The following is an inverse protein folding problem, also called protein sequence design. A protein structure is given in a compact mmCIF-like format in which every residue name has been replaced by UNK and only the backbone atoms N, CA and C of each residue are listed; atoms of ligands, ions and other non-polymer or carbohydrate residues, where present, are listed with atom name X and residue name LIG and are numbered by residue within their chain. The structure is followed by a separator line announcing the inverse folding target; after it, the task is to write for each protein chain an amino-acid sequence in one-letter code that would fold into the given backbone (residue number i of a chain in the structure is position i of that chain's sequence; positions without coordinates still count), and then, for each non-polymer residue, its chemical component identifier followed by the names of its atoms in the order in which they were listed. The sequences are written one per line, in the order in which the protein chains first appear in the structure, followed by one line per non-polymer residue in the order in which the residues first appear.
data_IF_510824732326
#
_entry.id   IF_510824732326
#
_cell.length_a   1.000
_cell.length_b   1.000
_cell.length_c   1.000
_cell.angle_alpha   90.00
_cell.angle_beta   90.00
_cell.angle_gamma   90.00
#
_symmetry.space_group_name_H-M   'P 1'
#
loop_
_entity.id
_entity.type
_entity.pdbx_description
1 polymer ?
#
# COMPACT_ATOMS: atom_id res chain seq x y z
N UNK A 1 -7.47 -23.43 24.05
CA UNK A 1 -8.40 -23.23 23.14
C UNK A 1 -8.38 -22.05 22.29
N UNK A 2 -7.94 -22.17 21.38
CA UNK A 2 -7.52 -20.89 20.07
C UNK A 2 -8.79 -21.08 19.91
N UNK A 3 -9.11 -19.83 20.30
CA UNK A 3 -10.38 -19.16 20.03
C UNK A 3 -11.27 -18.84 18.70
N UNK A 4 -12.40 -19.75 18.19
CA UNK A 4 -12.85 -19.95 17.11
C UNK A 4 -13.01 -18.58 16.57
N UNK A 5 -13.44 -17.22 17.29
CA UNK A 5 -12.98 -16.01 16.97
C UNK A 5 -12.33 -15.27 16.52
N UNK A 6 -10.72 -15.58 16.33
CA UNK A 6 -9.83 -15.05 16.01
C UNK A 6 -9.71 -15.33 14.45
N UNK A 7 -10.79 -15.53 13.49
CA UNK A 7 -10.73 -15.86 12.57
C UNK A 7 -10.46 -14.27 11.68
N UNK A 8 -10.11 -14.44 10.70
CA UNK A 8 -9.66 -13.19 9.77
C UNK A 8 -10.39 -13.59 8.24
N UNK A 9 -10.76 -12.66 7.58
CA UNK A 9 -11.28 -12.64 6.18
C UNK A 9 -10.49 -11.75 5.13
N UNK A 10 -9.94 -12.71 4.18
CA UNK A 10 -9.08 -11.79 3.32
C UNK A 10 -9.70 -11.34 2.26
N UNK A 11 -10.18 -9.67 1.73
CA UNK A 11 -10.53 -9.76 0.77
C UNK A 11 -10.09 -8.60 -0.40
N UNK A 12 -10.92 -9.09 -1.75
CA UNK A 12 -9.51 -8.08 -2.53
C UNK A 12 -10.31 -6.69 -2.47
N UNK A 13 -9.55 -5.41 -2.07
CA UNK A 13 -10.45 -4.31 -1.94
C UNK A 13 -10.93 -4.00 -3.33
N UNK A 14 -11.83 -3.21 -2.83
CA UNK A 14 -13.29 -3.06 -3.64
C UNK A 14 -13.98 -1.58 -2.67
N UNK A 15 -14.14 -0.13 -3.79
CA UNK A 15 -14.92 0.73 -3.25
C UNK A 15 -15.62 0.79 -2.64
N UNK A 16 -17.27 0.19 -3.69
CA UNK A 16 -18.15 -0.46 -2.84
C UNK A 16 -18.83 -1.18 -1.88
N UNK A 17 -17.82 -1.78 -1.32
CA UNK A 17 -17.69 -2.72 -0.19
C UNK A 17 -16.52 -2.39 1.08
N UNK A 18 -15.70 -1.08 1.00
CA UNK A 18 -15.11 -1.52 2.19
C UNK A 18 -14.59 -0.03 2.52
N UNK A 19 -14.84 0.42 3.66
CA UNK A 19 -14.72 1.52 4.10
C UNK A 19 -12.82 1.90 4.12
N UNK A 20 -12.76 3.22 2.75
CA UNK A 20 -11.67 3.04 2.27
C UNK A 20 -10.69 4.01 3.09
N UNK A 21 -11.04 5.18 3.62
CA UNK A 21 -11.17 5.99 4.88
C UNK A 21 -10.43 4.95 6.16
N UNK A 22 -10.67 3.96 6.12
CA UNK A 22 -10.66 3.34 7.42
C UNK A 22 -9.32 2.43 7.25
N UNK A 23 -9.07 1.94 6.49
CA UNK A 23 -7.67 1.49 5.52
C UNK A 23 -6.46 2.50 5.72
N UNK A 24 -7.01 4.10 5.13
CA UNK A 24 -6.55 5.03 5.29
C UNK A 24 -5.67 5.52 6.76
N UNK A 25 -6.65 5.21 7.47
CA UNK A 25 -6.46 5.25 8.70
C UNK A 25 -5.47 4.55 9.15
N UNK A 26 -5.55 3.04 8.60
CA UNK A 26 -4.53 2.41 9.53
C UNK A 26 -3.59 2.26 9.11
N UNK A 27 -2.92 2.76 8.03
CA UNK A 27 -1.60 2.50 7.17
C UNK A 27 -1.17 4.27 7.51
N UNK A 28 -1.90 4.98 7.62
CA UNK A 28 -1.35 6.43 8.34
C UNK A 28 -0.77 6.27 9.69
N UNK A 29 -1.67 5.38 10.72
CA UNK A 29 -1.34 5.10 12.12
C UNK A 29 -0.10 4.15 12.33
N UNK A 30 0.37 3.20 11.32
CA UNK A 30 1.28 2.16 11.23
C UNK A 30 2.46 2.79 10.42
N UNK A 31 2.72 3.58 9.81
CA UNK A 31 3.60 3.85 8.75
C UNK A 31 4.32 5.51 9.66
N UNK A 32 3.26 6.36 10.53
CA UNK A 32 3.71 7.39 11.25
C UNK A 32 4.48 6.85 12.33
N UNK A 33 3.80 5.79 12.96
CA UNK A 33 4.51 4.95 14.46
C UNK A 33 5.64 3.91 13.78
N UNK A 34 5.88 3.20 13.09
CA UNK A 34 6.89 2.31 12.76
C UNK A 34 7.66 2.15 11.71
N UNK A 35 7.13 3.22 10.34
CA UNK A 35 8.18 3.37 9.46
C UNK A 35 9.12 4.34 9.84
N UNK A 36 10.45 3.50 9.74
CA UNK A 36 11.97 4.09 10.45
C UNK A 36 12.03 5.49 9.20
N UNK A 37 11.62 5.15 7.39
CA UNK A 37 11.52 6.81 7.03
C UNK A 37 10.77 7.75 7.20
N UNK A 38 9.25 7.62 7.71
CA UNK A 38 8.71 8.62 7.93
C UNK A 38 8.81 8.92 9.39
N UNK A 39 9.49 8.22 10.43
CA UNK A 39 9.88 8.47 11.02
C UNK A 39 10.99 9.82 11.23
N UNK A 40 11.80 9.49 10.25
CA UNK A 40 13.13 10.62 9.79
C UNK A 40 12.45 11.80 9.54
N UNK A 41 11.21 11.45 8.29
CA UNK A 41 11.00 12.88 7.64
C UNK A 41 9.71 13.63 8.74
N UNK A 42 9.33 12.79 9.76
CA UNK A 42 8.56 13.63 10.84
C UNK A 42 7.76 14.39 10.32
N UNK A 43 6.90 12.93 9.23
CA UNK A 43 5.38 12.89 8.35
C UNK A 43 4.82 12.57 9.79
N UNK A 44 3.91 13.79 9.45
CA UNK A 44 2.42 13.75 10.62
C UNK A 44 1.37 12.66 10.08
N UNK A 45 0.47 12.26 11.10
CA UNK A 45 -0.58 11.31 10.91
C UNK A 45 -1.55 12.29 9.67
N UNK A 46 -1.75 13.17 9.75
CA UNK A 46 -2.43 13.81 8.91
C UNK A 46 -2.10 14.16 7.19
N UNK A 47 -0.64 14.33 6.98
CA UNK A 47 0.33 14.23 5.94
C UNK A 47 0.02 12.98 5.08
N UNK A 48 0.19 11.91 6.07
CA UNK A 48 0.23 10.61 5.90
C UNK A 48 -0.97 9.73 5.24
N UNK A 49 -1.92 10.38 6.00
CA UNK A 49 -3.41 9.88 5.68
C UNK A 49 -4.23 10.30 4.77
N UNK A 50 -3.56 11.55 4.42
CA UNK A 50 -3.86 12.17 2.96
C UNK A 50 -3.05 11.07 1.53
N UNK A 51 -1.88 11.27 1.52
CA UNK A 51 -0.96 10.35 0.82
C UNK A 51 -1.56 8.90 0.32
N UNK A 52 -1.75 8.63 1.71
CA UNK A 52 -2.43 6.98 1.53
C UNK A 52 -3.77 6.71 1.00
N UNK A 53 -4.76 8.15 1.16
CA UNK A 53 -5.97 7.95 0.78
C UNK A 53 -5.44 8.48 -0.77
N UNK A 54 -4.83 8.64 -0.93
CA UNK A 54 -4.14 9.12 -2.75
C UNK A 54 -4.24 7.33 -3.40
N UNK A 55 -2.52 6.92 -2.74
CA UNK A 55 -2.78 5.40 -3.09
C UNK A 55 -3.53 4.70 -2.99
N UNK A 56 -4.60 4.39 -2.25
CA UNK A 56 -5.84 3.50 -2.41
C UNK A 56 -6.67 3.71 -3.35
N UNK A 57 -7.18 5.25 -4.01
CA UNK A 57 -7.67 5.48 -5.02
C UNK A 57 -7.13 5.09 -6.17
N UNK A 58 -5.71 5.16 -6.73
CA UNK A 58 -5.07 4.78 -7.01
C UNK A 58 -4.66 3.38 -7.92
N UNK A 59 -4.81 2.46 -6.41
CA UNK A 59 -4.87 1.33 -6.35
C UNK A 59 -5.99 0.63 -7.00
N UNK A 60 -7.16 1.29 -6.92
CA UNK A 60 -8.30 0.66 -7.16
C UNK A 60 -8.52 1.05 -8.66
N UNK A 61 -7.78 1.90 -9.22
CA UNK A 61 -7.97 2.26 -10.80
C UNK A 61 -6.77 1.83 -11.53
N UNK A 62 -6.18 1.07 -10.43
CA UNK A 62 -5.27 -0.04 -11.02
C UNK A 62 -5.67 -0.93 -11.92
N UNK A 63 -6.69 -2.02 -11.21
CA UNK A 63 -7.47 -3.14 -11.05
C UNK A 63 -6.73 -4.44 -10.55
N UNK A 64 -6.10 -3.93 -9.63
CA UNK A 64 -4.73 -4.83 -8.74
C UNK A 64 -5.04 -5.36 -7.35
N UNK A 65 -4.41 -5.95 -7.28
CA UNK A 65 -5.12 -7.57 -6.40
C UNK A 65 -4.57 -6.97 -4.82
N UNK A 66 -5.12 -5.32 -4.63
CA UNK A 66 -5.10 -4.64 -2.88
C UNK A 66 -5.74 -5.68 -2.29
N UNK A 67 -5.24 -6.26 -0.89
CA UNK A 67 -5.99 -7.10 0.24
C UNK A 67 -6.57 -5.65 1.42
N UNK A 68 -7.70 -6.26 1.51
CA UNK A 68 -7.99 -5.52 3.01
C UNK A 68 -8.49 -6.57 3.87
N UNK A 69 -8.22 -7.13 4.91
CA UNK A 69 -7.91 -8.14 6.02
C UNK A 69 -9.16 -7.82 7.11
N UNK A 70 -9.92 -8.14 7.60
CA UNK A 70 -10.64 -8.07 8.64
C UNK A 70 -11.24 -9.32 9.51
N UNK A 71 -11.52 -8.92 10.98
CA UNK A 71 -11.63 -9.51 11.87
C UNK A 71 -13.48 -10.27 11.43
N UNK A 72 -13.58 -11.05 11.12
CA UNK A 72 -14.62 -11.69 11.05
C UNK A 72 -15.59 -11.61 12.10
N UNK A 73 -15.89 -11.64 13.31
CA UNK A 73 -16.56 -11.14 14.60
C UNK A 73 -16.77 -9.82 14.67
N UNK A 74 -15.68 -8.92 14.63
CA UNK A 74 -16.23 -7.25 14.69
C UNK A 74 -16.21 -6.73 13.51
N UNK A 75 -16.14 -7.29 12.61
CA UNK A 75 -16.12 -6.50 11.05
C UNK A 75 -15.06 -5.78 10.81
N UNK A 76 -13.64 -5.17 11.79
CA UNK A 76 -12.85 -3.96 12.15
C UNK A 76 -11.73 -4.54 10.74
N UNK A 77 -10.95 -3.50 10.21
CA UNK A 77 -10.43 -3.50 9.26
C UNK A 77 -8.73 -3.66 10.28
N UNK A 78 -8.56 -4.68 9.70
CA UNK A 78 -7.07 -5.63 10.33
C UNK A 78 -5.81 -5.71 10.09
N UNK A 79 -5.83 -5.22 8.65
CA UNK A 79 -4.42 -5.16 7.81
C UNK A 79 -5.18 -4.71 6.50
N UNK A 80 -4.35 -4.15 5.52
CA UNK A 80 -4.23 -3.78 4.25
C UNK A 80 -2.91 -3.83 3.69
N UNK A 81 -3.18 -4.66 2.41
CA UNK A 81 -2.06 -4.33 1.47
C UNK A 81 -2.46 -3.72 -0.16
N UNK A 82 -1.33 -2.85 -0.12
CA UNK A 82 -1.91 -1.69 -1.19
C UNK A 82 -1.00 -2.93 -2.02
N UNK A 83 -1.46 -3.06 -3.32
CA UNK A 83 -0.67 -3.47 -5.34
C UNK A 83 -1.11 -2.58 -6.24
N UNK A 84 0.04 -2.10 -6.40
CA UNK A 84 0.05 -1.86 -7.75
C UNK A 84 0.45 -1.93 -9.48
N UNK A 85 -0.12 -1.84 -9.83
CA UNK A 85 0.74 -2.34 -11.42
C UNK A 85 1.80 -1.33 -11.59
N UNK A 86 3.23 -2.07 -11.66
CA UNK A 86 4.32 -1.21 -11.77
C UNK A 86 4.48 -0.45 -13.22
N UNK A 87 3.82 -1.25 -14.36
CA UNK A 87 3.68 -0.49 -15.63
C UNK A 87 2.80 0.75 -15.80
N UNK A 88 1.77 1.20 -14.96
CA UNK A 88 0.67 2.13 -14.85
C UNK A 88 0.99 3.01 -13.72
N UNK A 89 1.73 2.51 -12.56
CA UNK A 89 2.68 3.07 -11.79
C UNK A 89 3.90 4.41 -12.51
N UNK A 90 4.54 3.70 -13.67
CA UNK A 90 5.64 4.33 -14.16
C UNK A 90 4.91 5.48 -15.02
N UNK A 91 3.70 5.49 -15.94
CA UNK A 91 2.87 6.07 -16.66
C UNK A 91 1.85 7.18 -15.76
N UNK A 92 1.16 6.98 -14.54
CA UNK A 92 0.73 7.69 -13.55
C UNK A 92 1.68 9.25 -12.86
N UNK A 93 1.50 10.16 -13.03
CA UNK A 93 2.58 11.18 -12.61
C UNK A 93 1.48 11.46 -11.38
N UNK A 94 1.84 10.96 -10.30
CA UNK A 94 0.43 11.20 -9.27
C UNK A 94 1.44 13.02 -8.66
N UNK A 95 0.71 13.95 -8.90
CA UNK A 95 1.27 15.70 -8.05
C UNK A 95 1.27 14.93 -6.74
N UNK A 96 2.66 15.18 -5.63
CA UNK A 96 2.82 14.49 -3.95
C UNK A 96 3.07 15.73 -3.59
N UNK A 97 2.89 15.51 -2.84
CA UNK A 97 3.14 16.94 -1.38
C UNK A 97 4.65 16.60 -1.08
N UNK A 98 5.08 18.00 -1.91
CA UNK A 98 7.07 18.21 -1.75
C UNK A 98 7.30 17.49 -0.64
N UNK A 99 6.85 17.53 0.46
CA UNK A 99 7.58 16.58 1.50
C UNK A 99 7.46 15.11 1.59
N UNK A 100 6.90 14.65 0.29
CA UNK A 100 7.64 12.81 0.39
C UNK A 100 8.16 12.69 -0.96
N UNK A 101 8.88 14.26 -1.78
CA UNK A 101 9.63 14.06 -2.75
C UNK A 101 11.05 12.80 -2.11
N UNK A 102 11.74 13.36 -1.22
CA UNK A 102 13.22 12.68 -1.14
C UNK A 102 13.14 10.97 -1.31
N UNK A 103 11.22 10.32 -1.00
CA UNK A 103 11.42 8.82 -0.75
C UNK A 103 11.07 8.96 -2.49
N UNK A 104 9.86 9.92 -2.47
CA UNK A 104 9.65 9.05 -4.02
C UNK A 104 10.55 9.36 -4.90
N UNK A 105 11.23 10.21 -5.22
CA UNK A 105 13.14 9.94 -5.99
C UNK A 105 13.88 8.70 -5.86
N UNK A 106 13.91 8.52 -4.37
CA UNK A 106 14.51 7.06 -3.86
C UNK A 106 14.20 5.84 -4.17
N UNK A 107 12.68 5.63 -4.64
CA UNK A 107 11.50 4.60 -4.74
C UNK A 107 12.19 4.82 -6.39
N UNK A 108 11.56 5.77 -7.00
CA UNK A 108 11.66 6.09 -8.79
C UNK A 108 13.06 5.45 -9.23
N UNK A 109 14.12 5.77 -8.84
CA UNK A 109 15.48 5.32 -8.93
C UNK A 109 15.31 3.83 -9.05
N UNK A 110 14.79 3.17 -7.81
CA UNK A 110 15.10 1.61 -7.49
C UNK A 110 13.87 1.07 -8.70
N UNK A 111 12.72 1.91 -8.82
CA UNK A 111 11.73 1.28 -9.92
C UNK A 111 12.86 1.05 -11.33
N UNK A 112 13.50 2.42 -11.14
CA UNK A 112 13.84 2.21 -12.82
C UNK A 112 14.98 1.28 -12.88
N UNK A 113 15.65 1.55 -12.36
CA UNK A 113 17.05 -0.15 -11.74
C UNK A 113 16.51 -0.90 -12.15
N UNK A 114 15.13 -1.60 -11.64
CA UNK A 114 14.54 -3.08 -11.86
C UNK A 114 14.21 -2.74 -12.82
N UNK A 115 13.22 -1.95 -13.84
CA UNK A 115 12.67 -2.18 -14.99
C UNK A 115 13.70 -2.58 -16.30
N UNK A 116 14.99 -1.32 -16.08
CA UNK A 116 16.09 -1.72 -16.58
C UNK A 116 16.82 -3.35 -16.60
N UNK A 117 16.75 -3.49 -15.61
CA UNK A 117 17.27 -5.15 -15.69
C UNK A 117 16.39 -5.97 -16.13
N UNK A 118 15.03 -5.88 -15.56
CA UNK A 118 13.94 -6.81 -16.33
C UNK A 118 13.84 -6.58 -17.71
N UNK A 119 13.86 -5.81 -18.64
CA UNK A 119 13.90 -5.73 -19.79
C UNK A 119 14.96 -5.96 -20.55
N UNK A 120 16.65 -6.05 -19.37
CA UNK A 120 17.37 -6.41 -20.08
C UNK A 120 17.79 -7.98 -19.91
N UNK A 121 17.02 -8.90 -18.65
CA UNK A 121 16.66 -9.86 -18.61
C UNK A 121 15.75 -11.41 -19.48
N UNK A 122 14.68 -10.56 -19.41
CA UNK A 122 13.81 -11.32 -20.61
C UNK A 122 13.83 -10.66 -21.44
N UNK A 123 14.55 -9.56 -22.27
CA UNK A 123 14.53 -9.39 -23.63
C UNK A 123 13.09 -8.98 -23.82
N UNK A 124 11.90 -8.46 -23.21
CA UNK A 124 10.97 -7.54 -23.36
C UNK A 124 10.91 -6.62 -22.65
N UNK A 125 9.66 -5.53 -23.14
CA UNK A 125 9.43 -4.33 -22.22
C UNK A 125 8.57 -4.44 -21.28
N UNK A 126 8.22 -4.37 -20.05
CA UNK A 126 7.20 -4.19 -19.05
C UNK A 126 5.60 -3.79 -19.77
N UNK A 127 4.92 -4.79 -19.43
CA UNK A 127 3.45 -4.26 -20.18
C UNK A 127 2.91 -4.28 -18.57
N UNK A 128 1.30 -3.78 -18.95
CA UNK A 128 0.40 -3.87 -18.13
C UNK A 128 0.34 -5.56 -17.52
N UNK A 129 0.06 -5.71 -16.29
CA UNK A 129 0.02 -6.92 -15.08
C UNK A 129 0.79 -7.89 -15.37
N UNK A 130 2.15 -7.65 -16.07
CA UNK A 130 3.38 -8.02 -15.87
C UNK A 130 4.02 -8.46 -14.60
N UNK A 131 4.16 -7.27 -13.41
CA UNK A 131 4.68 -6.87 -12.56
C UNK A 131 3.64 -6.20 -11.65
N UNK A 132 3.50 -6.73 -10.08
CA UNK A 132 2.73 -6.04 -9.54
C UNK A 132 3.89 -5.72 -8.25
N UNK A 133 3.91 -4.25 -7.88
CA UNK A 133 4.75 -3.99 -7.15
C UNK A 133 3.69 -3.72 -5.61
N UNK A 134 4.26 -3.83 -4.71
CA UNK A 134 3.38 -3.69 -3.10
C UNK A 134 3.98 -2.87 -2.50
N UNK A 135 3.22 -1.62 -2.38
CA UNK A 135 3.84 -0.37 -2.03
C UNK A 135 3.23 0.00 -0.63
N UNK A 136 2.48 -0.86 -0.29
CA UNK A 136 1.84 -0.49 1.39
C UNK A 136 1.64 -1.62 2.17
N UNK A 137 2.02 -1.85 3.45
CA UNK A 137 1.78 -2.93 4.22
C UNK A 137 0.87 -2.27 6.11
N UNK A 138 -0.26 -2.41 6.50
CA UNK A 138 -0.19 -2.14 7.88
C UNK A 138 -1.52 -3.19 8.13
N UNK A 139 -0.67 -3.52 9.65
CA UNK A 139 -1.49 -4.41 10.40
C UNK A 139 -1.89 -4.13 11.79
N UNK A 140 -3.07 -3.90 12.09
CA UNK A 140 -2.96 -3.20 13.64
C UNK A 140 -1.79 -3.69 14.75
N UNK A 141 -1.14 -2.89 15.75
CA UNK A 141 -0.58 -3.44 16.13
C UNK A 141 -0.66 -4.81 17.40
N UNK A 142 -2.43 -5.09 17.46
CA UNK A 142 -2.16 -6.32 18.88
C UNK A 142 -2.33 -7.47 17.51
N UNK A 143 -2.11 -7.64 16.50
CA UNK A 143 -1.89 -8.32 15.57
C UNK A 143 -0.39 -9.42 15.67
N UNK A 144 -0.06 -8.79 16.29
CA UNK A 144 1.70 -9.21 16.56
C UNK A 144 1.91 -10.03 17.96
N UNK A 145 1.44 -11.17 17.96
CA UNK A 145 1.42 -11.63 19.36
C UNK A 145 2.55 -11.46 20.63
N UNK A 146 2.21 -11.26 21.81
CA UNK A 146 3.15 -10.79 22.67
C UNK A 146 3.83 -11.85 22.86
#
# INVERSE_FOLDING_TARGET
MIDEDETYVYEIMQDDKHPLDECAKLLAESFTKFNPIEAYLKTTYDQFFSYASTLINDALNDETLSIVVRHKGTHQIQGVLLARDLYLQQHHSSTTDAHFNPIIDLLGELEDHFVKEYERVHGTKLTEKSVVSLSLEATHSDCFGR
#
